data_IF_855656974343
#
_entry.id   IF_855656974343
#
_cell.length_a   1.000
_cell.length_b   1.000
_cell.length_c   1.000
_cell.angle_alpha   90.00
_cell.angle_beta   90.00
_cell.angle_gamma   90.00
#
_symmetry.space_group_name_H-M   'P 1'
#
loop_
_entity.id
_entity.type
_entity.pdbx_description
1 polymer ?
#
# COMPACT_ATOMS: atom_id res chain seq x y z
N UNK A 1 16.81 -8.42 3.21
CA UNK A 1 16.90 -7.18 2.54
C UNK A 1 16.48 -5.40 3.09
N UNK A 2 17.01 -4.68 2.98
CA UNK A 2 16.66 -3.58 4.24
C UNK A 2 15.43 -2.55 2.74
N UNK A 3 14.58 -2.26 3.25
CA UNK A 3 13.62 -1.11 2.78
C UNK A 3 14.34 0.25 3.24
N UNK A 4 14.10 1.06 2.13
CA UNK A 4 14.15 2.48 2.25
C UNK A 4 13.42 2.96 3.40
N UNK A 5 12.23 2.83 3.89
CA UNK A 5 11.72 3.71 5.08
C UNK A 5 12.36 2.59 6.08
N UNK A 6 12.89 1.33 5.94
CA UNK A 6 13.85 1.12 7.73
C UNK A 6 15.13 2.30 7.96
N UNK A 7 15.43 2.48 6.45
CA UNK A 7 16.67 3.53 6.57
C UNK A 7 16.18 4.61 7.19
N UNK A 8 15.25 4.90 6.35
CA UNK A 8 14.06 6.62 6.83
C UNK A 8 14.30 6.54 8.27
N UNK A 9 13.45 5.59 8.69
CA UNK A 9 13.40 5.45 9.93
C UNK A 9 14.38 5.70 10.79
N UNK A 10 15.52 5.11 10.84
CA UNK A 10 16.81 5.08 11.39
C UNK A 10 16.97 6.03 11.42
N UNK A 11 17.24 7.09 10.57
CA UNK A 11 17.38 8.35 9.73
C UNK A 11 16.99 9.29 11.23
N UNK A 12 15.16 8.75 11.12
CA UNK A 12 14.66 9.74 11.94
C UNK A 12 14.55 9.90 13.06
N UNK A 13 15.09 8.89 13.74
CA UNK A 13 15.15 8.26 15.19
C UNK A 13 16.49 8.69 15.17
N UNK A 14 17.76 8.19 14.67
CA UNK A 14 19.00 8.32 15.53
C UNK A 14 19.50 10.20 14.78
N UNK A 15 19.12 11.06 14.07
CA UNK A 15 19.74 12.04 13.96
C UNK A 15 19.15 12.92 14.23
N UNK A 16 17.41 12.81 13.65
CA UNK A 16 16.77 14.37 13.95
C UNK A 16 16.05 14.11 15.49
N UNK A 17 16.59 13.12 16.40
CA UNK A 17 16.08 12.75 17.59
C UNK A 17 14.47 12.93 17.12
N UNK A 18 13.76 12.23 16.03
CA UNK A 18 12.31 12.58 16.42
C UNK A 18 11.42 13.47 16.05
N UNK A 19 12.23 14.82 15.74
CA UNK A 19 11.94 16.28 14.96
C UNK A 19 10.84 16.05 14.39
N UNK A 20 9.67 16.40 14.84
CA UNK A 20 8.76 16.52 13.94
C UNK A 20 7.99 15.16 13.37
N UNK A 21 8.30 14.35 13.60
CA UNK A 21 8.00 12.53 13.56
C UNK A 21 6.83 12.09 14.67
N UNK A 22 6.47 10.73 14.22
CA UNK A 22 5.86 10.02 15.43
C UNK A 22 5.52 8.93 14.93
N UNK A 23 5.77 7.76 16.00
CA UNK A 23 6.01 6.34 15.29
C UNK A 23 3.91 5.85 15.23
N UNK A 24 4.29 5.48 13.82
CA UNK A 24 2.45 4.80 13.88
C UNK A 24 2.93 3.39 13.40
N UNK A 25 1.65 2.96 13.72
CA UNK A 25 1.62 1.41 13.39
C UNK A 25 0.48 1.02 12.44
N UNK A 26 0.12 2.59 11.88
CA UNK A 26 -1.53 2.56 11.17
C UNK A 26 -1.24 2.07 9.98
N UNK A 27 -1.66 1.45 8.86
CA UNK A 27 -1.16 0.63 7.73
C UNK A 27 -2.58 1.13 6.70
N UNK A 28 -2.52 2.81 6.85
CA UNK A 28 -3.34 3.02 5.79
C UNK A 28 -3.90 2.64 4.15
N UNK A 29 -2.83 2.31 3.76
CA UNK A 29 -2.61 1.37 2.50
C UNK A 29 -2.81 -0.26 2.53
N UNK A 30 -3.57 -0.68 1.70
CA UNK A 30 -3.51 -2.01 1.95
C UNK A 30 -2.68 -2.94 0.69
N UNK A 31 -2.24 -3.63 0.76
CA UNK A 31 -0.78 -3.67 -0.25
C UNK A 31 -1.41 -5.36 -0.69
N UNK A 32 -1.15 -5.39 -2.15
CA UNK A 32 -1.09 -6.87 -2.46
C UNK A 32 0.20 -6.56 -3.48
N UNK A 33 1.28 -6.74 -2.70
CA UNK A 33 2.90 -7.09 -3.21
C UNK A 33 3.54 -8.20 -3.88
N UNK A 34 3.22 -9.52 -3.62
CA UNK A 34 3.89 -10.60 -4.31
C UNK A 34 2.76 -11.37 -4.66
N UNK A 35 3.13 -12.63 -5.93
CA UNK A 35 2.36 -12.60 -6.72
C UNK A 35 1.84 -12.49 -8.12
N UNK A 36 0.82 -13.39 -8.48
CA UNK A 36 0.11 -12.79 -9.82
C UNK A 36 -1.12 -11.33 -9.83
N UNK A 37 -1.34 -11.08 -10.55
CA UNK A 37 -2.34 -9.94 -10.85
C UNK A 37 -3.97 -10.95 -10.37
N UNK A 38 -4.39 -10.03 -9.67
CA UNK A 38 -5.61 -10.24 -8.94
C UNK A 38 -6.27 -10.68 -10.25
N UNK A 39 -7.63 -11.72 -10.19
CA UNK A 39 -8.88 -11.88 -10.89
C UNK A 39 -9.94 -10.35 -10.25
N UNK A 40 -10.94 -9.96 -11.78
CA UNK A 40 -11.90 -8.86 -11.21
C UNK A 40 -12.75 -9.04 -9.58
N UNK A 41 -12.82 -10.69 -9.45
CA UNK A 41 -13.70 -10.65 -7.98
C UNK A 41 -12.66 -10.96 -6.78
N UNK A 42 -11.59 -11.67 -7.33
CA UNK A 42 -10.57 -11.20 -6.12
C UNK A 42 -10.30 -9.40 -5.98
N UNK A 43 -9.98 -8.84 -6.46
CA UNK A 43 -9.70 -7.63 -6.56
C UNK A 43 -11.43 -7.17 -5.70
N UNK A 44 -12.14 -7.14 -6.27
CA UNK A 44 -13.21 -6.79 -5.43
C UNK A 44 -13.66 -6.93 -4.11
N UNK A 45 -12.78 -8.73 -3.80
CA UNK A 45 -12.78 -8.99 -2.06
C UNK A 45 -11.68 -8.16 -1.64
N UNK A 46 -10.62 -7.99 -2.15
CA UNK A 46 -9.61 -7.13 -1.74
C UNK A 46 -9.93 -5.94 -1.06
N UNK A 47 -10.78 -4.98 -2.16
CA UNK A 47 -11.21 -3.66 -1.84
C UNK A 47 -12.12 -3.71 -0.82
N UNK A 48 -13.05 -4.86 -0.57
CA UNK A 48 -14.53 -5.15 0.39
C UNK A 48 -13.50 -5.37 1.79
N UNK A 49 -12.55 -5.91 1.60
CA UNK A 49 -11.73 -6.05 2.90
C UNK A 49 -10.78 -5.17 3.46
N UNK A 50 -11.17 -3.98 3.13
CA UNK A 50 -10.47 -2.88 3.57
C UNK A 50 -10.63 -2.28 4.85
N UNK A 51 -10.03 -2.35 6.08
CA UNK A 51 -10.42 -1.73 7.31
C UNK A 51 -10.86 0.08 6.93
N UNK A 52 -11.52 0.43 8.18
CA UNK A 52 -12.21 1.88 7.77
C UNK A 52 -11.19 2.71 7.67
N UNK A 53 -9.98 2.66 8.10
CA UNK A 53 -8.80 3.76 8.25
C UNK A 53 -8.21 3.61 6.72
N UNK A 54 -8.29 2.42 6.25
CA UNK A 54 -7.55 2.13 5.16
C UNK A 54 -8.07 3.00 3.94
N UNK A 55 -7.55 4.16 3.45
CA UNK A 55 -7.77 4.66 2.21
C UNK A 55 -7.54 4.76 1.09
N UNK A 56 -6.21 3.93 1.00
CA UNK A 56 -5.32 3.50 -0.25
C UNK A 56 -5.44 2.02 -0.32
N UNK A 57 -4.89 1.72 -1.68
CA UNK A 57 -4.70 0.41 -2.21
C UNK A 57 -3.01 0.36 -3.11
N UNK A 58 -2.20 -0.63 -2.22
CA UNK A 58 -0.63 -0.11 -3.17
C UNK A 58 -1.32 -1.81 -4.18
N UNK A 59 -0.40 -1.61 -5.43
CA UNK A 59 -0.40 -2.79 -6.05
C UNK A 59 0.72 -2.92 -6.96
N UNK A 60 1.77 -4.18 -6.63
CA UNK A 60 2.90 -4.05 -7.48
C UNK A 60 3.23 -4.28 -8.59
N UNK A 61 4.03 -3.09 -9.21
CA UNK A 61 3.66 -2.77 -10.94
C UNK A 61 3.86 -3.98 -11.59
N UNK A 62 5.17 -5.20 -11.52
CA UNK A 62 5.55 -6.11 -11.96
C UNK A 62 4.86 -7.34 -11.91
N UNK A 63 3.51 -7.52 -10.83
CA UNK A 63 2.70 -8.48 -10.62
C UNK A 63 1.83 -8.51 -11.95
N UNK A 64 1.74 -7.56 -12.88
CA UNK A 64 0.59 -7.59 -14.21
C UNK A 64 -0.41 -7.37 -14.04
N UNK A 65 -0.77 -6.32 -13.53
CA UNK A 65 -2.20 -6.06 -12.74
C UNK A 65 -2.06 -4.66 -13.78
N UNK A 66 -3.37 -4.76 -14.95
CA UNK A 66 -3.76 -3.69 -15.76
C UNK A 66 -4.52 -2.09 -14.96
N UNK A 67 -3.62 -0.95 -15.02
CA UNK A 67 -4.59 -0.22 -14.03
C UNK A 67 -5.27 0.50 -15.29
N UNK A 68 -5.81 0.35 -16.38
CA UNK A 68 -7.43 0.66 -16.51
C UNK A 68 -8.17 -0.26 -16.21
N UNK A 69 -7.89 -1.53 -16.26
CA UNK A 69 -8.90 -2.36 -15.10
C UNK A 69 -9.01 -1.71 -13.68
N UNK A 70 -8.31 -1.68 -13.09
CA UNK A 70 -8.11 -0.87 -11.82
C UNK A 70 -9.28 0.22 -11.49
N UNK A 71 -8.98 1.06 -13.02
CA UNK A 71 -9.99 2.46 -12.61
C UNK A 71 -11.43 2.22 -13.31
N UNK A 72 -11.80 1.21 -13.97
CA UNK A 72 -13.10 0.53 -14.31
C UNK A 72 -13.66 0.06 -12.74
N UNK A 73 -13.24 -0.86 -12.37
CA UNK A 73 -13.23 -1.81 -11.40
C UNK A 73 -13.76 -0.96 -10.00
N UNK A 74 -13.31 0.42 -10.24
CA UNK A 74 -13.71 1.49 -8.77
C UNK A 74 -14.53 2.67 -8.91
N UNK A 75 -15.12 2.04 -10.07
CA UNK A 75 -15.89 3.44 -10.77
C UNK A 75 -15.00 4.95 -11.45
N UNK A 76 -14.17 4.76 -11.37
CA UNK A 76 -13.23 6.02 -11.83
C UNK A 76 -13.00 6.27 -13.04
N UNK A 77 -13.80 5.82 -14.20
CA UNK A 77 -13.88 5.75 -15.62
C UNK A 77 -14.73 7.22 -16.35
#
# INVERSE_FOLDING_TARGET
KFSECMIYGRYVDDVLDGTGHFHGAEEFCRVHWTGEALSDDEFRRFVAAMAPDQVAIGMQSFIGTDIGRIRRLIGLD
#
